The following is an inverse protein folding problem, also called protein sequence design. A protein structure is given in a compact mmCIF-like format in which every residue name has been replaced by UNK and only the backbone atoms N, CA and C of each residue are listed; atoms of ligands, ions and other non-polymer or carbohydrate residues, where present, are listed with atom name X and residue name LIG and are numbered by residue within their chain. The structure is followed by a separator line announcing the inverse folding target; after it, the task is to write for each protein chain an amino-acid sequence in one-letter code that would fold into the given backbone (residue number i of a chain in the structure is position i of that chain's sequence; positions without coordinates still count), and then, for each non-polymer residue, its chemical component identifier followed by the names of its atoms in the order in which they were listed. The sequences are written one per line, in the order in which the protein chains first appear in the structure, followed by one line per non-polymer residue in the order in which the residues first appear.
data_IF_220977722083
#
_entry.id   IF_220977722083
#
_cell.length_a   1.000
_cell.length_b   1.000
_cell.length_c   1.000
_cell.angle_alpha   90.00
_cell.angle_beta   90.00
_cell.angle_gamma   90.00
#
_symmetry.space_group_name_H-M   'P 1'
#
loop_
_entity.id
_entity.type
_entity.pdbx_description
1 polymer ?
#
# COMPACT_ATOMS: atom_id res chain seq x y z
N UNK A 1 -11.63 39.40 -35.81
CA UNK A 1 -11.71 38.01 -35.84
C UNK A 1 -11.22 36.72 -35.54
N UNK A 2 -9.65 37.08 -36.02
CA UNK A 2 -8.79 35.62 -36.45
C UNK A 2 -8.06 35.31 -34.63
N UNK A 3 -8.26 36.40 -33.88
CA UNK A 3 -7.45 36.57 -32.25
C UNK A 3 -8.45 35.62 -31.52
N UNK A 4 -9.98 35.73 -31.27
CA UNK A 4 -11.05 35.55 -30.52
C UNK A 4 -11.08 34.05 -30.95
N UNK A 5 -10.76 32.98 -31.98
CA UNK A 5 -10.87 31.76 -32.10
C UNK A 5 -9.62 31.12 -31.18
N UNK A 6 -8.80 32.06 -31.26
CA UNK A 6 -7.07 31.42 -31.45
C UNK A 6 -7.31 31.00 -29.00
N UNK A 7 -7.88 32.10 -28.44
CA UNK A 7 -7.98 32.04 -26.90
C UNK A 7 -8.80 31.25 -26.90
N UNK A 8 -9.82 30.99 -27.00
CA UNK A 8 -10.94 29.76 -26.43
C UNK A 8 -10.11 28.62 -26.83
N UNK A 9 -10.00 28.33 -28.06
CA UNK A 9 -8.76 27.61 -28.59
C UNK A 9 -7.84 27.07 -27.84
N UNK A 10 -6.95 27.90 -27.24
CA UNK A 10 -5.90 27.87 -26.29
C UNK A 10 -6.51 27.17 -25.12
N UNK A 11 -7.65 27.38 -24.29
CA UNK A 11 -7.71 27.04 -22.91
C UNK A 11 -8.09 25.71 -22.87
N UNK A 12 -9.04 25.41 -24.23
CA UNK A 12 -9.26 23.83 -24.02
C UNK A 12 -8.61 23.25 -24.32
N UNK A 13 -7.08 23.49 -25.52
CA UNK A 13 -5.94 22.64 -25.37
C UNK A 13 -5.49 22.15 -23.98
N UNK A 14 -4.99 23.43 -23.09
CA UNK A 14 -4.60 23.56 -21.88
C UNK A 14 -5.34 22.41 -20.85
N UNK A 15 -6.80 22.32 -21.20
CA UNK A 15 -7.92 21.68 -19.99
C UNK A 15 -7.60 20.14 -20.40
N UNK A 16 -7.39 19.94 -21.86
CA UNK A 16 -7.83 18.73 -22.72
C UNK A 16 -5.75 18.18 -21.79
N UNK A 17 -4.69 18.96 -21.77
CA UNK A 17 -3.60 18.53 -21.99
C UNK A 17 -3.42 18.40 -20.31
N UNK A 18 -4.33 19.08 -19.75
CA UNK A 18 -4.34 18.78 -17.95
C UNK A 18 -4.89 17.70 -17.36
N UNK A 19 -6.29 17.21 -18.17
CA UNK A 19 -6.90 16.43 -18.04
C UNK A 19 -6.38 15.10 -18.26
N UNK A 20 -5.87 15.35 -19.67
CA UNK A 20 -4.91 13.69 -20.14
C UNK A 20 -3.46 13.40 -19.39
N UNK A 21 -2.99 14.25 -19.23
CA UNK A 21 -1.61 14.13 -18.36
C UNK A 21 -2.07 13.75 -16.70
N UNK A 22 -2.70 14.75 -16.18
CA UNK A 22 -3.30 14.29 -14.88
C UNK A 22 -3.91 12.58 -14.81
N UNK A 23 -4.74 12.13 -15.16
CA UNK A 23 -5.43 10.67 -15.39
C UNK A 23 -4.51 10.16 -15.60
N UNK A 24 -3.84 10.34 -16.66
CA UNK A 24 -2.67 8.86 -16.86
C UNK A 24 -1.80 8.40 -16.08
N UNK A 25 -1.26 9.98 -15.56
CA UNK A 25 0.29 9.82 -14.28
C UNK A 25 -0.57 9.37 -12.96
N UNK A 26 -2.05 10.13 -12.52
CA UNK A 26 -2.56 9.13 -11.66
C UNK A 26 -3.17 7.44 -11.71
N UNK A 27 -3.12 7.19 -12.86
CA UNK A 27 -3.65 5.88 -13.13
C UNK A 27 -2.49 4.91 -13.29
N UNK A 28 -1.42 5.60 -13.97
CA UNK A 28 -0.24 4.69 -14.09
C UNK A 28 1.34 4.58 -13.20
N UNK A 29 1.00 5.60 -12.31
CA UNK A 29 1.81 5.70 -10.57
C UNK A 29 1.26 5.48 -9.91
N UNK A 30 0.06 5.71 -9.60
CA UNK A 30 -0.66 5.91 -8.26
C UNK A 30 -1.89 4.85 -7.95
N UNK A 31 -2.83 4.99 -8.75
CA UNK A 31 -3.83 3.81 -8.80
C UNK A 31 -3.44 2.57 -9.30
N UNK A 32 -2.62 1.75 -10.27
CA UNK A 32 -2.08 0.97 -11.17
C UNK A 32 -2.23 -0.22 -10.39
N UNK A 33 -1.44 -0.45 -8.94
CA UNK A 33 -1.35 -1.65 -8.23
C UNK A 33 -3.12 -1.62 -7.45
N UNK A 34 -3.24 -0.94 -7.13
CA UNK A 34 -5.13 -0.96 -6.95
C UNK A 34 -5.79 -1.82 -8.01
N UNK A 35 -5.80 -0.66 -9.30
CA UNK A 35 -6.74 -1.63 -10.00
C UNK A 35 -6.29 -2.66 -10.19
N UNK A 36 -5.10 -2.96 -10.23
CA UNK A 36 -4.54 -4.89 -10.71
C UNK A 36 -5.19 -5.63 -9.93
N UNK A 37 -5.20 -5.33 -8.85
CA UNK A 37 -5.72 -6.04 -7.48
C UNK A 37 -6.71 -6.24 -7.71
N UNK A 38 -8.34 -4.94 -8.21
CA UNK A 38 -9.46 -4.83 -8.58
C UNK A 38 -9.65 -5.88 -9.48
N UNK A 39 -9.00 -5.98 -10.69
CA UNK A 39 -9.18 -6.52 -11.57
C UNK A 39 -9.03 -7.88 -11.36
N UNK A 40 -7.86 -7.99 -10.95
CA UNK A 40 -7.63 -9.78 -10.07
C UNK A 40 -9.15 -10.11 -9.74
N UNK A 41 -9.21 -9.44 -8.39
CA UNK A 41 -10.37 -9.76 -7.74
C UNK A 41 -12.07 -9.82 -8.14
N UNK A 42 -12.33 -9.27 -9.42
CA UNK A 42 -13.24 -9.56 -9.87
C UNK A 42 -13.28 -10.65 -10.87
N UNK A 43 -12.28 -10.87 -11.38
CA UNK A 43 -11.95 -11.61 -12.80
C UNK A 43 -11.66 -12.88 -11.98
N UNK A 44 -11.59 -12.88 -10.40
CA UNK A 44 -11.31 -14.47 -9.93
C UNK A 44 -9.92 -14.88 -10.29
N UNK A 45 -9.09 -14.34 -10.74
CA UNK A 45 -7.84 -14.28 -11.01
C UNK A 45 -7.79 -14.79 -12.46
N UNK A 46 -8.46 -15.00 -13.49
CA UNK A 46 -8.76 -14.99 -14.90
C UNK A 46 -7.70 -14.23 -15.61
N UNK A 47 -7.86 -12.82 -15.72
CA UNK A 47 -7.30 -11.66 -15.85
C UNK A 47 -6.40 -11.13 -15.63
N UNK A 48 -5.34 -10.95 -16.39
CA UNK A 48 -4.11 -10.26 -15.78
C UNK A 48 -3.65 -8.54 -16.23
N UNK A 49 -3.79 -7.68 -15.23
CA UNK A 49 -3.83 -6.34 -15.28
C UNK A 49 -2.80 -5.74 -15.86
N UNK A 50 -2.73 -4.89 -17.55
CA UNK A 50 -1.55 -4.29 -18.13
C UNK A 50 -1.30 -2.92 -17.53
N UNK A 51 -0.20 -3.11 -16.97
CA UNK A 51 0.45 -1.26 -16.27
C UNK A 51 0.61 -0.41 -17.33
N UNK A 52 0.55 -0.96 -18.71
CA UNK A 52 0.97 0.25 -19.37
C UNK A 52 -0.12 0.00 -20.60
N UNK A 53 -1.11 -0.70 -20.77
CA UNK A 53 -2.41 0.09 -21.63
C UNK A 53 -3.27 -0.07 -21.00
N UNK A 54 -3.56 -0.49 -19.62
CA UNK A 54 -4.91 -0.05 -19.45
C UNK A 54 -4.92 1.34 -18.40
N UNK A 55 -3.92 2.06 -18.08
CA UNK A 55 -3.92 3.43 -17.67
C UNK A 55 -4.63 4.53 -19.60
N UNK A 56 -3.24 4.04 -20.40
CA UNK A 56 -3.76 4.80 -21.46
C UNK A 56 -5.15 4.72 -22.30
N UNK A 57 -5.67 3.05 -21.87
CA UNK A 57 -7.21 2.88 -22.80
C UNK A 57 -8.07 4.02 -21.46
N UNK A 58 -8.12 3.42 -20.11
CA UNK A 58 -9.06 4.10 -19.24
C UNK A 58 -9.12 5.91 -19.89
N UNK A 59 -7.65 6.28 -19.65
CA UNK A 59 -7.17 8.29 -20.25
C UNK A 59 -7.92 8.48 -21.35
N UNK A 60 -8.01 7.49 -22.43
CA UNK A 60 -8.70 7.69 -24.05
C UNK A 60 -10.19 7.27 -23.84
N UNK A 61 -10.99 6.50 -22.97
CA UNK A 61 -12.13 6.35 -23.01
C UNK A 61 -12.64 7.61 -22.28
N UNK A 62 -12.39 8.08 -21.16
CA UNK A 62 -12.27 9.26 -20.23
C UNK A 62 -12.46 10.44 -21.28
N UNK A 63 -11.49 10.80 -21.91
CA UNK A 63 -10.96 11.94 -22.95
C UNK A 63 -12.58 11.74 -23.79
N UNK A 64 -12.80 10.66 -24.54
CA UNK A 64 -13.53 10.47 -25.45
C UNK A 64 -14.89 11.12 -24.96
N UNK A 65 -15.27 10.42 -23.73
CA UNK A 65 -16.40 10.58 -23.06
C UNK A 65 -16.63 12.38 -22.81
N UNK A 66 -15.59 12.87 -22.58
CA UNK A 66 -15.37 14.56 -22.63
C UNK A 66 -16.00 15.34 -23.95
N UNK A 67 -15.15 14.43 -25.05
CA UNK A 67 -15.57 14.74 -26.01
C UNK A 67 -17.19 14.87 -26.25
N UNK A 68 -17.57 13.79 -26.15
CA UNK A 68 -19.30 13.61 -26.33
C UNK A 68 -20.05 14.53 -25.63
N UNK A 69 -19.70 14.65 -23.99
CA UNK A 69 -20.50 15.90 -23.23
C UNK A 69 -20.30 17.09 -23.65
N UNK A 70 -19.07 17.60 -24.40
CA UNK A 70 -19.40 18.69 -25.14
C UNK A 70 -20.02 19.40 -26.46
N UNK A 71 -20.03 18.16 -27.19
CA UNK A 71 -20.55 17.68 -27.87
C UNK A 71 -21.66 18.14 -27.96
N UNK A 72 -23.14 17.94 -26.87
CA UNK A 72 -24.30 17.89 -26.27
C UNK A 72 -24.64 18.60 -25.55
N UNK A 73 -23.42 19.43 -24.91
CA UNK A 73 -23.75 20.59 -23.88
C UNK A 73 -23.55 21.45 -24.82
N UNK A 74 -22.47 22.03 -25.41
CA UNK A 74 -22.01 22.87 -26.33
C UNK A 74 -21.73 24.09 -25.18
N UNK A 75 -21.61 24.13 -23.93
CA UNK A 75 -20.72 25.21 -23.67
C UNK A 75 -19.66 25.44 -23.75
N UNK A 76 -19.20 26.85 -23.49
CA UNK A 76 -18.29 27.72 -24.18
C UNK A 76 -17.86 28.37 -22.99
N UNK A 77 -15.90 28.96 -22.94
CA UNK A 77 -15.76 30.17 -22.46
C UNK A 77 -15.99 29.77 -20.78
N UNK A 78 -16.53 30.56 -19.75
CA UNK A 78 -16.09 29.93 -18.28
C UNK A 78 -16.42 29.11 -17.91
N UNK A 79 -17.26 28.31 -18.81
CA UNK A 79 -17.75 26.77 -17.89
C UNK A 79 -17.68 25.49 -18.85
N UNK A 80 -16.12 25.68 -19.97
CA UNK A 80 -15.69 24.79 -20.51
C UNK A 80 -15.07 23.29 -19.70
N UNK A 81 -14.48 23.94 -18.87
CA UNK A 81 -13.96 23.00 -17.40
C UNK A 81 -15.13 22.15 -17.56
N UNK A 82 -16.22 22.16 -16.84
CA UNK A 82 -17.45 21.35 -16.26
C UNK A 82 -17.97 20.68 -17.32
N UNK A 83 -17.56 20.36 -18.48
CA UNK A 83 -17.55 19.40 -19.55
C UNK A 83 -16.64 18.06 -18.86
N UNK A 84 -15.46 18.07 -17.85
CA UNK A 84 -14.72 17.25 -17.94
C UNK A 84 -15.57 16.84 -16.42
N UNK A 85 -16.27 16.85 -15.93
CA UNK A 85 -16.79 16.81 -15.00
C UNK A 85 -17.47 15.26 -14.75
N UNK A 86 -18.70 14.21 -15.53
CA UNK A 86 -18.55 13.16 -16.03
C UNK A 86 -17.40 12.74 -15.91
N UNK A 87 -16.25 13.08 -16.73
CA UNK A 87 -15.09 12.08 -17.40
C UNK A 87 -14.28 12.09 -15.14
N UNK A 88 -14.62 13.17 -14.76
CA UNK A 88 -13.83 12.98 -13.63
C UNK A 88 -14.71 12.17 -12.67
N UNK A 89 -15.38 12.19 -12.70
CA UNK A 89 -16.78 11.30 -11.64
C UNK A 89 -16.42 10.09 -11.80
N UNK A 90 -16.56 9.73 -13.26
CA UNK A 90 -16.34 7.93 -13.57
C UNK A 90 -14.98 7.78 -13.22
N UNK A 91 -14.10 8.55 -13.28
CA UNK A 91 -12.61 8.28 -12.86
C UNK A 91 -12.43 8.28 -11.47
N UNK A 92 -12.91 8.97 -10.70
CA UNK A 92 -13.15 8.88 -9.49
C UNK A 92 -14.01 7.71 -8.79
N UNK A 93 -15.27 7.08 -9.21
CA UNK A 93 -15.76 5.79 -9.27
C UNK A 93 -14.74 4.81 -9.23
N UNK A 94 -14.44 4.60 -10.13
CA UNK A 94 -13.06 3.55 -10.67
C UNK A 94 -12.43 3.44 -9.62
N UNK A 95 -11.58 4.64 -9.46
CA UNK A 95 -10.39 4.22 -8.44
C UNK A 95 -10.91 4.21 -6.96
N UNK A 96 -11.99 4.24 -6.77
CA UNK A 96 -12.68 4.55 -4.83
C UNK A 96 -12.98 2.76 -4.68
N UNK A 97 -11.94 1.91 -4.90
CA UNK A 97 -11.56 0.77 -4.24
C UNK A 97 -11.85 0.55 -2.67
N UNK A 98 -12.47 -0.04 -2.46
CA UNK A 98 -12.62 -0.71 -0.95
C UNK A 98 -11.60 -1.74 -0.13
N UNK A 99 -10.97 -1.41 0.90
CA UNK A 99 -9.31 -2.46 1.13
C UNK A 99 -9.91 -3.63 1.62
N UNK A 100 -11.57 -3.61 1.75
CA UNK A 100 -11.93 -5.13 1.67
C UNK A 100 -12.94 -5.67 0.26
N UNK A 101 -12.54 -5.32 -0.62
CA UNK A 101 -12.67 -5.82 -1.73
C UNK A 101 -12.92 -7.08 -1.93
N UNK A 102 -12.03 -8.14 -1.73
CA UNK A 102 -12.28 -9.53 -1.84
C UNK A 102 -13.34 -9.93 -0.52
N UNK A 103 -14.46 -9.61 -0.02
CA UNK A 103 -15.39 -9.52 1.00
C UNK A 103 -16.77 -8.89 0.18
N UNK A 104 -16.56 -7.43 -0.17
CA UNK A 104 -18.16 -7.19 -0.66
C UNK A 104 -17.88 -6.58 -2.18
N UNK A 105 -18.15 -6.79 -2.93
CA UNK A 105 -18.26 -6.81 -4.71
C UNK A 105 -19.14 -5.76 -4.99
N UNK A 106 -19.61 -4.63 -4.07
CA UNK A 106 -21.12 -3.81 -4.69
C UNK A 106 -20.26 -2.56 -4.44
N UNK A 107 -20.74 -1.66 -5.62
CA UNK A 107 -20.51 -0.18 -6.21
C UNK A 107 -20.79 0.37 -4.54
N UNK A 108 -21.82 -0.06 -3.89
CA UNK A 108 -21.77 1.13 -2.33
C UNK A 108 -22.18 2.60 -2.56
N UNK A 109 -22.02 3.42 -2.18
CA UNK A 109 -22.64 4.28 -1.97
C UNK A 109 -22.85 4.87 -3.45
N UNK A 110 -22.40 4.50 -4.60
CA UNK A 110 -21.76 4.65 -5.89
C UNK A 110 -23.42 4.82 -6.98
N UNK A 111 -24.08 3.87 -6.50
CA UNK A 111 -25.15 3.90 -7.11
C UNK A 111 -26.27 4.87 -6.66
N UNK A 112 -26.17 5.72 -5.70
CA UNK A 112 -26.77 6.93 -5.21
C UNK A 112 -26.07 8.00 -5.82
N UNK A 113 -24.62 8.25 -5.38
CA UNK A 113 -23.81 9.32 -5.73
C UNK A 113 -23.99 9.54 -7.20
N UNK A 114 -23.44 8.98 -8.01
CA UNK A 114 -23.01 8.98 -9.56
C UNK A 114 -24.82 9.46 -10.17
N UNK A 115 -25.62 9.26 -10.20
CA UNK A 115 -27.03 9.83 -10.88
C UNK A 115 -27.32 11.21 -9.94
N UNK A 116 -27.19 11.16 -8.84
CA UNK A 116 -27.30 12.62 -8.04
C UNK A 116 -26.54 13.59 -8.16
N UNK A 117 -24.79 13.04 -8.44
CA UNK A 117 -23.91 14.34 -8.90
C UNK A 117 -24.19 14.47 -10.44
N UNK A 118 -24.87 13.53 -11.30
CA UNK A 118 -24.74 14.10 -12.89
C UNK A 118 -26.37 14.60 -12.88
N UNK A 119 -26.80 14.91 -12.28
CA UNK A 119 -28.27 15.35 -11.97
C UNK A 119 -28.16 16.70 -11.83
N UNK A 120 -27.23 17.05 -10.67
CA UNK A 120 -26.85 18.23 -10.03
C UNK A 120 -26.15 18.93 -11.27
N UNK A 121 -25.29 18.19 -11.43
CA UNK A 121 -24.22 18.64 -12.77
C UNK A 121 -25.10 19.03 -14.24
N UNK A 122 -26.32 18.38 -14.46
CA UNK A 122 -27.57 18.73 -15.44
C UNK A 122 -27.66 20.17 -15.09
N UNK A 123 -28.02 20.53 -13.82
CA UNK A 123 -28.67 21.67 -13.44
C UNK A 123 -27.80 22.47 -13.43
N UNK A 124 -26.83 22.59 -13.43
CA UNK A 124 -25.85 23.45 -13.47
C UNK A 124 -25.00 23.78 -14.80
N UNK A 125 -25.28 22.99 -15.72
CA UNK A 125 -24.72 23.06 -16.70
C UNK A 125 -25.97 24.08 -17.66
N UNK A 126 -27.38 23.80 -17.37
CA UNK A 126 -28.66 23.97 -17.70
C UNK A 126 -28.32 25.71 -17.41
N UNK A 127 -28.01 26.12 -16.16
CA UNK A 127 -28.39 27.60 -15.87
C UNK A 127 -27.16 27.80 -16.26
N UNK A 128 -25.85 27.09 -16.35
CA UNK A 128 -25.00 28.33 -17.05
C UNK A 128 -25.13 28.26 -18.32
N UNK A 129 -25.84 27.97 -19.55
CA UNK A 129 -26.23 28.12 -20.52
C UNK A 129 -27.24 28.89 -20.58
N UNK A 130 -27.80 29.34 -19.30
CA UNK A 130 -29.11 30.30 -19.89
C UNK A 130 -28.28 31.86 -19.54
N UNK A 131 -26.81 31.41 -18.52
CA UNK A 131 -25.72 32.84 -18.49
C UNK A 131 -25.16 33.48 -19.63
N UNK A 132 -24.67 32.19 -20.18
CA UNK A 132 -23.72 32.43 -21.76
C UNK A 132 -23.91 33.44 -22.10
N UNK A 133 -25.29 33.56 -22.53
CA UNK A 133 -25.75 34.85 -23.19
C UNK A 133 -25.20 36.27 -22.80
N UNK A 134 -25.40 36.21 -21.02
CA UNK A 134 -25.42 37.83 -20.52
C UNK A 134 -23.69 38.47 -20.50
N UNK A 135 -22.96 37.35 -20.95
CA UNK A 135 -21.63 37.67 -20.61
C UNK A 135 -20.89 38.32 -21.62
N UNK A 136 -20.02 39.50 -20.64
CA UNK A 136 -19.87 40.76 -21.76
C UNK A 136 -18.76 40.12 -22.29
N UNK A 137 -18.02 40.65 -23.44
CA UNK A 137 -16.41 39.98 -23.97
C UNK A 137 -15.55 40.25 -23.34
N UNK A 138 -14.61 39.55 -23.21
CA UNK A 138 -13.32 39.50 -22.37
C UNK A 138 -12.44 40.73 -22.94
N UNK A 139 -11.94 41.56 -21.71
CA UNK A 139 -11.00 42.87 -22.87
C UNK A 139 -9.47 41.79 -22.43
N UNK A 140 -9.24 40.71 -21.79
CA UNK A 140 -8.40 40.07 -22.58
C UNK A 140 -7.86 38.95 -23.05
N UNK A 141 -7.04 38.92 -24.11
CA UNK A 141 -7.07 37.85 -25.09
C UNK A 141 -5.51 37.36 -25.03
N UNK A 142 -5.58 35.96 -24.47
CA UNK A 142 -4.07 34.99 -24.05
C UNK A 142 -4.25 34.09 -22.86
N UNK A 143 -3.33 33.62 -22.85
CA UNK A 143 -3.18 32.43 -21.57
C UNK A 143 -3.28 32.80 -20.34
N UNK A 144 -3.13 34.50 -19.99
CA UNK A 144 -3.47 35.26 -18.84
C UNK A 144 -4.90 35.50 -19.07
N UNK A 145 -5.98 35.13 -19.67
CA UNK A 145 -7.28 35.23 -19.63
C UNK A 145 -8.06 35.06 -18.47
N UNK A 146 -8.89 35.90 -18.01
CA UNK A 146 -10.03 35.77 -16.98
C UNK A 146 -10.52 34.20 -17.32
N UNK A 147 -10.83 33.87 -18.47
CA UNK A 147 -11.55 32.83 -18.88
C UNK A 147 -10.52 31.34 -18.73
N UNK A 148 -9.49 31.52 -19.30
CA UNK A 148 -8.03 30.57 -18.73
C UNK A 148 -8.16 30.24 -17.56
N UNK A 149 -8.17 30.80 -16.44
CA UNK A 149 -7.34 30.51 -14.93
C UNK A 149 -9.08 30.24 -14.25
N UNK A 150 -10.52 30.62 -14.70
CA UNK A 150 -11.48 30.20 -14.12
C UNK A 150 -11.68 28.60 -14.54
N UNK A 151 -11.63 28.39 -16.02
CA UNK A 151 -11.27 27.21 -16.42
C UNK A 151 -10.48 26.03 -15.47
N UNK A 152 -9.02 26.65 -15.62
CA UNK A 152 -8.38 25.78 -14.86
C UNK A 152 -8.12 25.54 -13.00
N UNK A 153 -8.79 26.56 -12.82
CA UNK A 153 -9.60 26.54 -11.14
C UNK A 153 -10.35 25.38 -11.27
N UNK A 154 -11.53 24.70 -12.30
CA UNK A 154 -12.60 24.01 -12.00
C UNK A 154 -11.91 22.56 -12.05
N UNK A 155 -10.61 22.60 -13.40
CA UNK A 155 -9.77 21.94 -13.59
C UNK A 155 -9.12 21.42 -12.37
N UNK A 156 -8.50 21.86 -11.28
CA UNK A 156 -7.82 22.24 -9.64
C UNK A 156 -8.81 21.17 -8.89
N UNK A 157 -9.84 22.05 -8.88
CA UNK A 157 -11.16 21.23 -7.90
C UNK A 157 -11.44 20.10 -7.99
N UNK A 158 -11.78 20.03 -9.26
CA UNK A 158 -12.17 18.64 -9.76
C UNK A 158 -10.78 17.43 -9.34
N UNK A 159 -9.78 17.34 -9.66
CA UNK A 159 -8.39 16.75 -9.22
C UNK A 159 -8.07 16.62 -7.75
N UNK A 160 -8.40 18.04 -7.19
CA UNK A 160 -8.55 17.50 -5.37
C UNK A 160 -9.64 16.33 -5.50
N UNK A 161 -10.66 16.74 -5.72
CA UNK A 161 -11.82 15.85 -5.03
C UNK A 161 -11.22 14.60 -5.78
N UNK A 162 -11.44 13.92 -6.64
CA UNK A 162 -10.74 13.19 -7.12
C UNK A 162 -9.42 12.24 -6.09
N UNK A 163 -8.26 12.98 -5.81
CA UNK A 163 -7.77 12.53 -4.94
C UNK A 163 -8.30 12.31 -3.50
N UNK A 164 -9.15 13.12 -3.22
CA UNK A 164 -9.51 13.16 -1.36
C UNK A 164 -10.88 11.91 -1.45
N UNK A 165 -11.44 11.26 -2.94
CA UNK A 165 -12.84 10.65 -2.33
C UNK A 165 -11.91 9.00 -2.89
N UNK A 166 -10.97 9.34 -3.75
CA UNK A 166 -10.32 8.06 -4.34
C UNK A 166 -9.48 7.06 -3.29
N UNK A 167 -9.26 5.81 -2.88
CA UNK A 167 -9.24 5.07 -2.04
C UNK A 167 -7.57 5.47 -1.90
N UNK A 168 -7.04 6.26 -0.81
CA UNK A 168 -5.74 6.83 -0.33
C UNK A 168 -5.10 6.19 0.69
N UNK A 169 -6.02 4.86 1.36
CA UNK A 169 -4.98 4.11 2.27
C UNK A 169 -3.58 3.87 1.95
N UNK A 170 -2.63 4.53 2.35
CA UNK A 170 -1.41 4.05 2.42
C UNK A 170 -1.13 2.89 2.72
N UNK A 171 -1.35 2.20 4.23
CA UNK A 171 -1.79 0.69 4.29
C UNK A 171 -1.89 -0.27 3.15
N UNK A 172 -2.78 0.28 2.20
CA UNK A 172 -3.58 -0.95 1.52
C UNK A 172 -2.33 -0.67 0.10
N UNK A 173 -1.72 0.48 -0.02
CA UNK A 173 -1.08 0.96 -1.40
C UNK A 173 -0.03 0.49 -1.25
N UNK A 174 0.73 0.12 0.02
CA UNK A 174 1.92 -0.69 0.53
C UNK A 174 1.94 -1.88 0.29
N UNK A 175 0.61 -2.13 0.75
CA UNK A 175 0.31 -3.90 0.36
C UNK A 175 0.42 -4.58 -0.88
N UNK A 176 -0.37 -3.46 -1.88
CA UNK A 176 -0.69 -4.23 -3.11
C UNK A 176 0.47 -3.72 -3.82
N UNK A 177 1.39 -2.85 -3.64
CA UNK A 177 2.36 -2.83 -4.45
C UNK A 177 3.55 -3.94 -4.02
N UNK A 178 3.76 -4.27 -3.34
CA UNK A 178 4.38 -5.16 -2.46
C UNK A 178 3.89 -6.79 -3.01
N UNK A 179 2.44 -7.23 -3.43
CA UNK A 179 1.92 -8.50 -3.92
C UNK A 179 2.27 -8.22 -5.14
N UNK A 180 2.20 -7.25 -6.06
CA UNK A 180 2.77 -7.28 -7.27
C UNK A 180 4.00 -7.00 -7.02
N UNK A 181 5.30 -6.58 -7.04
CA UNK A 181 6.49 -7.15 -6.97
C UNK A 181 6.61 -8.87 -6.77
N UNK A 182 6.13 -8.99 -5.65
CA UNK A 182 6.42 -10.50 -5.30
C UNK A 182 5.80 -11.53 -6.49
N UNK A 183 4.69 -10.86 -7.16
CA UNK A 183 3.96 -12.02 -8.31
C UNK A 183 5.22 -11.48 -9.38
N UNK A 184 5.30 -10.38 -9.34
CA UNK A 184 7.12 -10.54 -10.14
C UNK A 184 8.23 -11.45 -10.24
N UNK A 185 8.31 -11.81 -8.64
CA UNK A 185 9.60 -12.41 -8.14
C UNK A 185 10.75 -11.14 -7.56
N UNK A 186 10.72 -9.94 -7.62
CA UNK A 186 11.35 -9.68 -7.19
C UNK A 186 11.13 -8.85 -5.45
N UNK A 187 11.44 -9.62 -4.66
CA UNK A 187 11.49 -9.54 -3.40
C UNK A 187 12.17 -8.99 -2.81
N UNK A 188 13.37 -8.32 -3.35
CA UNK A 188 14.42 -7.33 -2.39
C UNK A 188 13.78 -6.13 -2.43
N UNK A 189 12.86 -5.60 -4.04
CA UNK A 189 12.25 -4.50 -4.21
C UNK A 189 11.14 -4.36 -3.22
N UNK A 190 10.42 -5.79 -2.91
CA UNK A 190 8.94 -5.76 -2.29
C UNK A 190 9.03 -5.42 -0.91
N UNK A 191 10.69 -5.37 -0.52
CA UNK A 191 10.83 -5.69 1.01
C UNK A 191 11.42 -3.52 0.93
N UNK A 192 12.05 -3.16 0.14
CA UNK A 192 11.74 -1.93 0.38
C UNK A 192 10.62 -0.73 0.20
N UNK A 193 9.23 -1.38 -0.46
CA UNK A 193 7.97 -0.62 -0.05
C UNK A 193 7.61 -0.40 1.25
N UNK A 194 7.31 0.76 1.66
CA UNK A 194 7.04 1.45 3.07
C UNK A 194 8.35 0.73 4.15
N UNK A 195 9.46 0.19 3.62
CA UNK A 195 10.55 -0.25 4.79
C UNK A 195 10.56 1.32 6.16
N UNK A 196 10.04 2.59 5.66
CA UNK A 196 10.45 3.72 6.42
C UNK A 196 8.88 3.76 6.74
N UNK A 197 7.61 3.13 6.50
CA UNK A 197 6.49 3.00 7.48
C UNK A 197 6.60 2.95 8.71
N UNK A 198 5.89 3.12 9.57
CA UNK A 198 5.82 2.46 10.98
C UNK A 198 4.59 2.06 11.16
N UNK A 199 3.39 2.02 10.20
CA UNK A 199 2.04 1.46 10.31
C UNK A 199 2.46 -0.09 10.02
N UNK A 200 1.89 -0.86 10.14
CA UNK A 200 1.73 -2.27 9.86
C UNK A 200 0.45 -2.96 10.02
N UNK A 201 -0.21 -4.00 9.20
CA UNK A 201 -0.97 -4.67 9.50
C UNK A 201 -0.45 -6.06 9.29
N UNK A 202 -1.07 -7.55 9.97
CA UNK A 202 -0.65 -8.68 9.83
C UNK A 202 -0.24 -9.13 8.91
N UNK A 203 -1.30 -8.49 7.60
CA UNK A 203 -1.08 -9.26 6.31
C UNK A 203 0.26 -8.39 5.53
N UNK A 204 0.57 -7.26 6.27
CA UNK A 204 1.52 -6.72 5.15
C UNK A 204 3.00 -7.32 6.16
N UNK A 205 3.02 -7.72 7.02
CA UNK A 205 3.93 -8.60 8.31
C UNK A 205 4.07 -9.91 7.54
N UNK A 206 2.91 -10.40 7.12
CA UNK A 206 3.40 -11.53 6.19
C UNK A 206 3.91 -11.98 5.16
N UNK A 207 3.58 -10.78 3.99
CA UNK A 207 4.63 -10.43 3.08
C UNK A 207 5.67 -10.37 3.05
N UNK A 208 6.12 -9.60 4.12
CA UNK A 208 7.67 -8.91 4.21
C UNK A 208 7.97 -10.29 4.89
N UNK A 209 7.60 -11.45 6.17
CA UNK A 209 7.96 -12.46 6.27
C UNK A 209 8.46 -13.13 5.17
N UNK A 210 7.66 -13.33 4.08
CA UNK A 210 7.31 -14.16 2.73
C UNK A 210 8.47 -13.61 1.69
N UNK A 211 8.63 -12.39 1.75
CA UNK A 211 10.04 -11.60 1.12
C UNK A 211 11.20 -12.21 1.33
N UNK A 212 11.24 -12.18 3.13
CA UNK A 212 12.69 -11.91 3.67
C UNK A 212 13.13 -13.63 3.79
N UNK A 213 11.93 -14.41 3.34
CA UNK A 213 12.09 -16.17 3.54
C UNK A 213 12.74 -16.26 1.85
N UNK A 214 11.88 -15.47 1.26
CA UNK A 214 12.82 -15.83 -0.17
C UNK A 214 14.28 -15.26 -0.82
N UNK A 215 14.27 -13.97 0.48
CA UNK A 215 15.64 -13.70 0.17
C UNK A 215 16.95 -14.10 0.97
N UNK A 216 16.75 -15.36 1.45
CA UNK A 216 17.70 -15.59 2.54
C UNK A 216 17.76 -14.38 4.30
N UNK A 217 17.03 -13.64 3.92
CA UNK A 217 17.16 -12.65 5.35
C UNK A 217 16.68 -12.20 6.70
N UNK A 218 15.32 -13.65 6.29
CA UNK A 218 14.35 -13.58 7.85
C UNK A 218 15.00 -13.58 8.96
N UNK A 219 16.05 -14.34 9.09
CA UNK A 219 16.96 -14.66 10.83
C UNK A 219 17.41 -13.31 11.00
N UNK A 220 17.88 -12.15 10.30
CA UNK A 220 18.40 -11.01 10.37
C UNK A 220 18.43 -9.98 10.32
N UNK A 221 16.78 -9.57 9.50
CA UNK A 221 16.14 -8.40 9.32
C UNK A 221 14.67 -8.58 10.01
N UNK A 222 14.09 -9.63 10.02
CA UNK A 222 12.71 -9.39 10.83
C UNK A 222 12.44 -8.94 11.44
N UNK A 223 12.99 -8.68 12.80
CA UNK A 223 12.98 -7.61 13.53
C UNK A 223 12.92 -5.73 13.16
N UNK A 224 13.78 -5.69 12.18
CA UNK A 224 13.90 -4.43 11.05
C UNK A 224 12.86 -3.78 10.86
N UNK A 225 11.52 -4.48 10.65
CA UNK A 225 10.58 -3.91 10.27
C UNK A 225 9.57 -4.08 11.34
N UNK A 226 8.20 -2.76 11.03
CA UNK A 226 7.14 -3.20 12.31
C UNK A 226 6.27 -4.42 11.75
N UNK A 227 6.22 -4.61 13.02
CA UNK A 227 4.98 -6.38 13.33
C UNK A 227 4.17 -6.36 13.74
N UNK A 228 3.09 -6.95 13.31
CA UNK A 228 2.11 -7.25 14.02
C UNK A 228 1.41 -8.67 14.14
N UNK A 229 0.10 -9.52 14.97
CA UNK A 229 0.11 -10.53 15.31
C UNK A 229 0.52 -11.78 15.22
N UNK A 230 2.25 -11.74 15.53
CA UNK A 230 3.19 -12.60 16.06
C UNK A 230 3.23 -13.61 15.06
N UNK A 231 3.51 -15.03 15.89
CA UNK A 231 3.68 -15.83 14.67
C UNK A 231 2.15 -16.19 13.86
N UNK A 232 1.51 -15.74 14.18
CA UNK A 232 -0.33 -16.08 13.64
C UNK A 232 -0.30 -15.42 12.33
N UNK A 233 0.30 -14.19 12.26
CA UNK A 233 0.72 -13.44 10.93
C UNK A 233 1.82 -13.87 9.97
N UNK A 234 2.43 -14.79 10.32
CA UNK A 234 3.07 -15.27 9.58
C UNK A 234 2.31 -16.03 7.77
N UNK A 235 1.19 -16.92 8.44
CA UNK A 235 0.68 -17.85 7.32
C UNK A 235 -0.67 -16.83 7.39
N UNK A 236 -0.87 -17.01 6.14
CA UNK A 236 -2.19 -16.55 5.38
C UNK A 236 -3.57 -17.27 5.92
N UNK A 237 -4.33 -17.10 6.30
CA UNK A 237 -5.89 -17.68 7.82
C UNK A 237 -7.20 -17.24 6.58
N UNK A 238 -7.14 -16.32 5.73
CA UNK A 238 -7.96 -15.61 4.80
C UNK A 238 -8.92 -14.97 5.30
N UNK A 239 -8.71 -14.62 6.48
CA UNK A 239 -9.36 -13.47 7.54
C UNK A 239 -9.03 -12.20 7.73
N UNK A 240 -7.61 -12.59 8.94
CA UNK A 240 -6.87 -11.63 9.39
C UNK A 240 -5.31 -11.64 8.29
N UNK A 241 -5.49 -12.14 7.91
CA UNK A 241 -4.05 -12.16 6.95
C UNK A 241 -4.09 -12.90 5.69
N UNK A 242 -3.77 -12.14 4.98
CA UNK A 242 -4.81 -12.53 3.37
C UNK A 242 -3.50 -11.94 1.98
N UNK A 243 -3.27 -12.35 1.27
CA UNK A 243 -2.51 -11.80 -0.29
C UNK A 243 -3.90 -11.98 -1.47
N UNK A 244 -4.05 -10.71 -1.77
CA UNK A 244 -5.22 -10.22 -2.91
C UNK A 244 -4.75 -11.04 -4.01
N UNK A 245 -3.33 -10.98 -4.64
CA UNK A 245 -2.84 -11.23 -5.97
C UNK A 245 -1.37 -12.41 -6.23
N UNK A 246 -1.10 -11.96 -5.28
CA UNK A 246 -0.02 -12.96 -4.72
C UNK A 246 -0.31 -14.35 -4.23
N UNK A 247 -0.07 -15.34 -5.12
CA UNK A 247 -0.63 -16.62 -4.79
C UNK A 247 0.70 -17.20 -3.54
N UNK A 248 0.62 -17.39 -2.51
CA UNK A 248 1.36 -17.94 -1.03
C UNK A 248 1.51 -19.00 -1.78
N UNK A 249 2.86 -20.08 -1.14
CA UNK A 249 3.73 -20.93 -1.56
C UNK A 249 2.83 -22.24 -1.13
N UNK A 250 2.95 -23.73 -1.50
CA UNK A 250 2.02 -24.54 -0.78
C UNK A 250 1.85 -24.59 0.62
N UNK A 251 2.83 -24.52 0.65
CA UNK A 251 3.65 -24.79 1.96
C UNK A 251 3.36 -23.98 3.34
N UNK A 252 2.61 -22.72 2.92
CA UNK A 252 2.47 -21.79 3.55
C UNK A 252 0.60 -21.49 3.74
N UNK A 253 -0.41 -22.51 2.83
CA UNK A 253 -1.30 -22.70 2.78
C UNK A 253 -2.16 -24.38 4.21
N UNK A 254 -3.44 -24.00 4.38
CA UNK A 254 -3.62 -24.74 4.95
C UNK A 254 -3.47 -26.58 4.42
N UNK A 255 -2.94 -27.62 5.22
CA UNK A 255 -3.04 -28.71 4.72
C UNK A 255 -4.48 -28.84 3.93
N UNK A 256 -4.24 -29.99 2.63
CA UNK A 256 -5.98 -30.59 2.17
C UNK A 256 -6.34 -31.95 2.82
N UNK A 257 -7.53 -31.97 2.74
CA UNK A 257 -8.10 -32.47 3.47
C UNK A 257 -7.55 -33.98 3.36
N UNK A 258 -7.30 -34.37 2.09
CA UNK A 258 -6.23 -35.82 2.11
C UNK A 258 -5.04 -35.74 3.03
N UNK A 259 -4.45 -34.49 3.21
CA UNK A 259 -2.75 -34.26 3.87
C UNK A 259 -3.21 -34.61 5.50
N UNK A 260 -4.50 -34.50 5.96
CA UNK A 260 -4.95 -34.28 7.18
C UNK A 260 -5.52 -35.98 7.85
N UNK A 261 -6.63 -36.45 6.59
CA UNK A 261 -6.75 -37.93 6.49
C UNK A 261 -5.46 -38.85 7.07
N UNK A 262 -4.67 -38.69 6.00
CA UNK A 262 -3.09 -39.05 5.99
C UNK A 262 -2.17 -38.43 7.35
N UNK A 263 -2.59 -37.65 7.87
CA UNK A 263 -1.44 -36.63 9.22
C UNK A 263 -0.21 -36.47 8.23
N UNK A 264 -0.17 -36.33 7.37
CA UNK A 264 0.90 -35.40 6.54
C UNK A 264 0.62 -33.68 6.60
N UNK A 265 2.11 -33.44 6.80
CA UNK A 265 2.13 -31.64 6.95
C UNK A 265 3.72 -31.44 5.58
N UNK A 266 3.10 -30.25 5.88
CA UNK A 266 4.06 -29.75 4.43
C UNK A 266 5.34 -29.43 5.80
N UNK A 267 6.56 -29.38 4.84
CA UNK A 267 7.94 -28.91 5.84
C UNK A 267 7.72 -27.87 5.66
N UNK A 268 8.21 -27.07 6.49
CA UNK A 268 8.22 -25.69 6.47
C UNK A 268 10.09 -25.38 6.66
N UNK A 269 9.98 -24.22 6.26
CA UNK A 269 11.43 -23.52 6.01
C UNK A 269 11.96 -23.52 7.57
N UNK A 270 13.34 -23.71 7.70
CA UNK A 270 13.66 -23.76 8.76
C UNK A 270 13.73 -22.44 9.57
N UNK A 271 13.86 -21.20 9.20
CA UNK A 271 13.78 -19.85 9.56
C UNK A 271 12.28 -19.48 9.57
N UNK A 272 11.68 -19.90 8.66
CA UNK A 272 10.19 -20.11 9.41
C UNK A 272 9.95 -19.96 10.76
N UNK A 273 10.13 -21.77 10.79
CA UNK A 273 9.99 -21.93 12.25
C UNK A 273 10.73 -21.27 13.88
N UNK A 274 12.02 -21.13 13.49
CA UNK A 274 12.34 -20.39 14.24
C UNK A 274 12.32 -18.82 14.39
N UNK A 275 11.62 -18.24 13.55
CA UNK A 275 11.07 -16.91 13.49
C UNK A 275 9.69 -17.00 14.39
N UNK A 276 8.62 -17.89 14.17
CA UNK A 276 7.56 -17.78 14.27
C UNK A 276 8.27 -18.36 16.14
N UNK A 277 8.74 -19.02 16.63
CA UNK A 277 9.41 -19.51 18.20
C UNK A 277 9.70 -17.83 18.85
N UNK A 278 10.40 -16.58 18.11
CA UNK A 278 10.39 -15.85 18.57
C UNK A 278 9.67 -14.75 18.45
N UNK A 279 9.20 -14.56 17.33
CA UNK A 279 7.62 -14.25 17.41
C UNK A 279 6.73 -13.73 18.52
N UNK A 280 6.74 -15.27 18.88
CA UNK A 280 5.58 -15.21 20.28
C UNK A 280 6.55 -15.46 21.39
N UNK A 281 8.11 -14.74 21.48
CA UNK A 281 8.31 -14.58 22.53
C UNK A 281 8.88 -16.29 23.45
N UNK A 282 9.08 -17.58 22.60
CA UNK A 282 9.09 -18.69 23.04
C UNK A 282 10.70 -18.70 23.47
N UNK A 283 11.35 -18.30 23.90
CA UNK A 283 13.22 -18.15 23.86
C UNK A 283 13.53 -19.96 24.20
N UNK A 284 12.87 -20.56 25.34
CA UNK A 284 13.35 -21.94 25.74
C UNK A 284 13.32 -22.39 24.18
N UNK A 285 12.20 -22.90 23.52
CA UNK A 285 12.32 -24.09 22.75
C UNK A 285 12.72 -23.38 21.10
N UNK A 286 13.13 -21.73 21.12
CA UNK A 286 13.89 -21.65 20.16
C UNK A 286 15.25 -22.06 20.16
N UNK A 287 16.08 -21.96 21.38
CA UNK A 287 16.81 -22.28 21.59
C UNK A 287 17.17 -24.05 21.45
N UNK A 288 16.36 -24.82 21.93
CA UNK A 288 16.14 -26.05 21.07
C UNK A 288 16.19 -26.36 20.32
N UNK A 289 15.37 -25.42 19.02
CA UNK A 289 15.12 -25.87 18.26
C UNK A 289 16.77 -25.19 17.34
N UNK A 290 17.00 -24.31 17.51
CA UNK A 290 18.22 -23.24 16.51
C UNK A 290 19.38 -24.83 16.38
N UNK A 291 19.80 -24.79 17.93
CA UNK A 291 20.53 -26.08 18.22
C UNK A 291 21.09 -27.15 17.33
N UNK A 292 19.72 -27.36 16.78
CA UNK A 292 19.36 -29.03 15.91
C UNK A 292 19.86 -28.53 14.30
N UNK A 293 19.50 -27.32 14.03
CA UNK A 293 19.75 -26.99 12.76
C UNK A 293 21.16 -26.21 12.34
N UNK A 294 21.44 -25.11 13.31
CA UNK A 294 23.14 -24.25 13.31
C UNK A 294 23.89 -25.04 14.06
N UNK A 295 24.75 -24.72 14.19
CA UNK A 295 26.21 -24.51 14.20
C UNK A 295 26.38 -23.21 15.40
N UNK A 296 25.77 -23.11 16.39
CA UNK A 296 25.46 -21.85 17.27
C UNK A 296 26.94 -21.70 17.52
N UNK A 297 27.67 -22.04 17.85
CA UNK A 297 29.46 -21.78 18.84
C UNK A 297 30.15 -21.28 17.78
N UNK A 298 29.77 -21.85 16.30
CA UNK A 298 31.11 -22.13 15.52
C UNK A 298 30.68 -21.50 13.85
N UNK A 299 29.55 -21.55 13.65
CA UNK A 299 28.79 -21.41 12.40
C UNK A 299 28.35 -19.26 12.51
N UNK A 300 28.25 -18.98 11.42
CA UNK A 300 27.64 -17.70 11.24
C UNK A 300 25.94 -17.80 11.07
N UNK A 301 25.50 -17.22 12.81
CA UNK A 301 24.69 -16.97 12.55
C UNK A 301 23.64 -16.01 12.29
N UNK A 302 22.60 -15.90 11.47
CA UNK A 302 21.73 -14.76 11.52
C UNK A 302 21.75 -13.42 12.70
N UNK A 303 21.93 -12.57 12.83
CA UNK A 303 22.04 -11.42 13.83
C UNK A 303 20.53 -11.52 14.51
N UNK A 304 19.29 -11.56 14.27
CA UNK A 304 18.65 -11.82 15.39
C UNK A 304 18.30 -13.24 16.20
N UNK A 305 18.86 -14.07 15.45
CA UNK A 305 19.37 -15.22 16.36
C UNK A 305 20.53 -15.24 17.64
N UNK A 306 21.26 -14.93 17.36
CA UNK A 306 22.36 -13.94 18.10
C UNK A 306 21.85 -13.29 19.49
N UNK A 307 21.19 -12.20 18.99
CA UNK A 307 20.13 -11.79 19.86
C UNK A 307 19.86 -12.26 20.62
N UNK A 308 18.78 -13.41 20.30
CA UNK A 308 18.09 -13.54 20.99
C UNK A 308 18.44 -14.95 21.55
N UNK A 309 20.11 -15.49 21.82
CA UNK A 309 21.21 -16.53 22.47
C UNK A 309 21.29 -16.07 23.38
N UNK A 310 21.91 -14.20 23.38
CA UNK A 310 22.61 -13.42 24.26
C UNK A 310 21.62 -13.00 25.76
N UNK A 311 20.05 -12.57 24.67
CA UNK A 311 19.35 -12.20 25.94
C UNK A 311 18.91 -13.53 26.40
N UNK A 312 18.72 -15.07 25.71
CA UNK A 312 18.77 -16.27 26.53
C UNK A 312 19.64 -16.23 27.95
N UNK A 313 21.15 -16.15 27.49
CA UNK A 313 22.44 -16.48 28.11
C UNK A 313 22.27 -15.42 29.32
N UNK A 314 21.09 -14.50 29.47
CA UNK A 314 21.26 -13.39 30.66
C UNK A 314 19.95 -13.24 31.36
N UNK A 315 18.87 -14.13 30.52
CA UNK A 315 17.64 -14.04 31.67
C UNK A 315 17.70 -15.07 31.96
N UNK A 316 18.55 -16.46 31.89
CA UNK A 316 18.65 -17.76 32.57
C UNK A 316 19.73 -18.31 33.49
N UNK A 317 19.44 -18.72 34.93
CA UNK A 317 20.02 -19.15 35.75
C UNK A 317 20.63 -20.20 35.77
N UNK A 318 20.31 -20.87 35.00
CA UNK A 318 20.57 -22.15 34.11
C UNK A 318 20.33 -22.64 32.72
N UNK A 319 21.48 -21.98 31.87
CA UNK A 319 20.58 -22.10 30.86
C UNK A 319 21.59 -23.12 30.06
N UNK A 320 20.42 -24.01 29.14
CA UNK A 320 20.97 -25.20 28.37
C UNK A 320 22.07 -25.03 27.09
N UNK A 321 22.37 -23.70 27.02
CA UNK A 321 23.94 -23.28 26.22
C UNK A 321 24.17 -21.73 26.24
N UNK A 322 25.33 -21.38 26.67
CA UNK A 322 26.02 -20.10 26.88
C UNK A 322 26.67 -19.76 25.23
N UNK A 323 25.97 -18.64 25.07
CA UNK A 323 26.65 -17.74 23.97
C UNK A 323 27.45 -16.71 24.12
N UNK A 324 28.64 -16.19 23.77
CA UNK A 324 29.30 -14.94 23.68
C UNK A 324 29.54 -14.46 22.52
N UNK A 325 29.25 -13.52 22.55
CA UNK A 325 30.11 -12.50 21.10
C UNK A 325 30.31 -11.05 21.81
N UNK A 326 31.35 -11.06 22.02
CA UNK A 326 31.90 -9.64 22.53
C UNK A 326 31.58 -8.25 21.83
N UNK A 327 31.17 -8.30 20.92
CA UNK A 327 30.13 -7.19 20.26
C UNK A 327 28.44 -7.46 21.19
N UNK A 328 27.92 -8.12 20.64
CA UNK A 328 27.16 -8.10 20.87
C UNK A 328 26.35 -7.82 22.35
N UNK A 329 27.03 -8.67 23.16
CA UNK A 329 27.29 -8.51 24.62
C UNK A 329 27.66 -7.38 25.04
N UNK A 330 28.68 -6.53 24.69
CA UNK A 330 28.98 -5.28 24.93
C UNK A 330 27.58 -4.54 24.72
N UNK A 331 27.43 -4.78 23.29
CA UNK A 331 25.59 -4.08 22.77
C UNK A 331 24.33 -3.95 23.47
N UNK A 332 24.36 -5.11 24.12
CA UNK A 332 23.17 -5.53 25.08
C UNK A 332 23.11 -4.94 26.41
N UNK A 333 24.28 -5.37 27.21
CA UNK A 333 24.91 -4.09 28.39
C UNK A 333 24.69 -2.75 28.30
N UNK A 334 24.43 -2.13 27.28
CA UNK A 334 24.32 -1.10 26.95
C UNK A 334 22.98 -0.70 26.88
N UNK A 335 21.94 -1.76 26.29
CA UNK A 335 20.73 -1.72 26.31
C UNK A 335 20.09 -1.41 27.61
N UNK A 336 20.77 -2.31 28.51
CA UNK A 336 19.90 -2.76 29.73
C UNK A 336 20.36 -1.32 30.25
N UNK A 337 21.37 -0.96 30.36
CA UNK A 337 21.76 0.78 31.18
C UNK A 337 20.84 1.91 30.41
N UNK A 338 20.58 1.81 29.46
CA UNK A 338 19.26 2.93 28.77
C UNK A 338 18.25 2.43 29.28
N UNK A 339 17.67 0.99 29.17
CA UNK A 339 16.47 0.95 29.92
C UNK A 339 16.22 1.62 31.21
N UNK A 340 17.17 1.61 32.37
CA UNK A 340 17.93 1.64 33.47
C UNK A 340 17.22 3.30 33.26
N UNK A 341 17.46 3.90 32.58
CA UNK A 341 17.96 5.62 32.66
C UNK A 341 16.80 6.11 32.98
N UNK A 342 15.38 5.29 32.43
CA UNK A 342 14.65 6.37 32.37
C UNK A 342 13.17 6.12 33.34
N UNK A 343 12.90 7.04 34.07
CA UNK A 343 11.76 6.39 34.94
C UNK A 343 10.37 6.13 34.16
N UNK A 344 9.87 7.10 33.36
CA UNK A 344 8.57 7.38 32.63
C UNK A 344 9.00 6.15 31.08
N UNK A 345 8.11 4.95 31.43
CA UNK A 345 7.92 4.03 30.16
C UNK A 345 8.10 4.69 28.98
N UNK A 346 6.97 5.56 28.80
CA UNK A 346 6.92 6.40 27.42
C UNK A 346 8.27 6.67 26.58
N UNK A 347 8.94 7.67 27.62
CA UNK A 347 10.01 8.17 26.93
C UNK A 347 11.27 7.15 26.95
N UNK A 348 11.32 6.04 27.85
CA UNK A 348 12.42 5.09 27.65
C UNK A 348 12.01 3.85 26.50
N UNK A 349 10.61 3.72 25.95
CA UNK A 349 10.12 3.10 24.86
C UNK A 349 10.46 4.08 23.76
N UNK A 350 10.87 5.18 23.93
CA UNK A 350 11.32 5.70 22.45
C UNK A 350 12.69 6.16 22.45
N UNK A 351 13.07 6.09 23.58
CA UNK A 351 14.68 6.20 23.35
C UNK A 351 15.23 4.74 22.85
N UNK A 352 14.81 3.74 23.80
CA UNK A 352 15.07 2.10 23.16
C UNK A 352 14.74 2.07 21.58
N UNK A 353 13.69 2.94 21.41
CA UNK A 353 13.14 3.01 19.79
C UNK A 353 14.14 3.04 18.49
N UNK A 354 14.60 4.32 19.19
CA UNK A 354 15.76 4.98 18.41
C UNK A 354 17.14 4.13 18.07
N UNK A 355 17.28 3.81 18.78
CA UNK A 355 18.77 3.32 18.96
C UNK A 355 18.88 1.85 18.86
N UNK A 356 17.74 1.12 19.35
CA UNK A 356 17.79 -0.49 19.27
C UNK A 356 16.40 -0.95 18.96
N UNK A 357 15.63 -0.42 18.26
CA UNK A 357 14.24 -0.38 17.82
C UNK A 357 14.12 -1.55 16.51
N UNK A 358 15.28 -2.04 15.81
CA UNK A 358 15.54 -3.17 15.02
C UNK A 358 16.36 -3.98 15.57
N UNK A 359 16.23 -4.21 16.87
CA UNK A 359 16.62 -5.47 17.58
C UNK A 359 15.73 -6.01 18.29
N UNK A 360 15.69 -8.06 18.00
CA UNK A 360 15.19 -8.60 18.95
C UNK A 360 14.65 -8.51 20.36
N UNK A 361 15.72 -7.46 20.88
CA UNK A 361 15.89 -7.27 21.94
C UNK A 361 14.62 -5.67 22.29
N UNK A 362 14.65 -5.40 22.17
CA UNK A 362 13.31 -4.28 21.72
C UNK A 362 12.07 -4.59 21.30
N UNK A 363 11.92 -5.80 20.35
CA UNK A 363 10.62 -6.57 20.38
C UNK A 363 10.36 -7.43 21.46
N UNK A 364 11.43 -7.98 21.90
CA UNK A 364 11.06 -8.73 22.91
C UNK A 364 10.47 -7.96 24.42
N UNK A 365 10.91 -7.24 24.94
CA UNK A 365 10.50 -6.27 25.66
C UNK A 365 8.91 -5.86 25.39
N UNK A 366 9.07 -4.92 24.36
CA UNK A 366 8.03 -3.93 24.23
C UNK A 366 7.03 -3.98 22.52
N UNK A 367 7.07 -5.55 22.16
CA UNK A 367 6.45 -5.52 21.00
C UNK A 367 5.36 -6.66 21.40
N UNK A 368 4.34 -6.43 20.62
CA UNK A 368 3.10 -6.94 20.87
C UNK A 368 2.21 -6.49 22.27
N UNK A 369 2.67 -5.70 22.89
CA UNK A 369 1.87 -5.20 24.16
C UNK A 369 0.48 -4.09 23.63
#
# INVERSE_FOLDING_TARGET
MKNKRSSTAKMQIACAIIFITFTYVYLAFYQADVLAVAQHVFSGGLTNYSYTLAPLLITLVLYLLQVGVYAVTRVKRRFHGLTYFPSFLILTMITDIPVDIDRYHSLGAWWIILPLCLILWGGLIWIARQLEPIETEPHSNGWFSRYMWVNLLQMLVMILLVNFVASNDRLFHERMRMEHLMKEKQYEKALEVGEKSLKTDSSLTMLRIACLNETGELGSRLFTYPLVGGSKAMMPDSVTVKAMMWKAPKWMQKPSAWMVKHHLKYRLPVDYQLCALLLDKQLDKFVAEVQKHYKVTSGKLPVHYKEALVLYTHRRSNPSIVYHDNVMDTDFEDFQQMDHKYANETERQNALRDTYGNTYWYYYEYGNK
#
